data_IF_804147855360
#
_entry.id   IF_804147855360
#
_cell.length_a   1.000
_cell.length_b   1.000
_cell.length_c   1.000
_cell.angle_alpha   90.00
_cell.angle_beta   90.00
_cell.angle_gamma   90.00
#
_symmetry.space_group_name_H-M   'P 1'
#
loop_
_entity.id
_entity.type
_entity.pdbx_description
1 polymer ?
#
# COMPACT_ATOMS: atom_id res chain seq x y z
N UNK A 1 4.60 -33.54 -11.16
CA UNK A 1 5.03 -33.13 -9.66
C UNK A 1 4.59 -31.84 -9.31
N UNK A 2 3.41 -32.05 -8.65
CA UNK A 2 2.96 -30.67 -8.13
C UNK A 2 4.00 -29.41 -7.12
N UNK A 3 3.97 -28.36 -6.69
CA UNK A 3 4.58 -27.44 -6.10
C UNK A 3 4.32 -27.61 -4.68
N UNK A 4 2.98 -28.49 -4.72
CA UNK A 4 2.03 -28.77 -3.63
C UNK A 4 2.98 -30.55 -2.66
N UNK A 5 3.56 -31.07 -3.55
CA UNK A 5 4.26 -32.44 -3.08
C UNK A 5 5.59 -32.34 -2.87
N UNK A 6 5.78 -30.62 -3.52
CA UNK A 6 7.20 -30.33 -2.66
C UNK A 6 7.41 -29.47 -1.17
N UNK A 7 6.05 -28.83 -1.57
CA UNK A 7 5.74 -28.02 0.30
C UNK A 7 5.45 -29.06 1.02
N UNK A 8 5.16 -30.33 0.30
CA UNK A 8 4.85 -31.58 1.58
C UNK A 8 6.14 -32.76 2.23
N UNK A 9 6.71 -32.70 1.12
CA UNK A 9 7.81 -33.26 1.05
C UNK A 9 9.26 -32.25 2.24
N UNK A 10 8.94 -30.98 2.15
CA UNK A 10 9.55 -30.03 3.10
C UNK A 10 9.47 -30.11 4.57
N UNK A 11 8.12 -30.51 4.74
CA UNK A 11 7.10 -30.42 6.35
C UNK A 11 8.01 -32.07 6.56
N UNK A 12 8.11 -32.83 5.89
CA UNK A 12 8.30 -34.62 6.37
C UNK A 12 9.16 -34.82 6.65
N UNK A 13 10.30 -34.64 5.51
CA UNK A 13 11.56 -34.95 5.28
C UNK A 13 12.79 -34.43 6.34
N UNK A 14 12.28 -33.58 7.75
CA UNK A 14 13.31 -32.65 7.97
C UNK A 14 13.60 -32.56 9.69
N UNK A 15 12.59 -33.41 9.99
CA UNK A 15 12.26 -33.59 11.41
C UNK A 15 13.94 -34.05 12.45
N UNK A 16 14.77 -34.91 11.60
CA UNK A 16 15.41 -35.08 11.79
C UNK A 16 17.11 -35.31 11.90
N UNK A 17 16.96 -34.13 10.66
CA UNK A 17 18.28 -33.60 10.60
C UNK A 17 18.68 -32.11 11.13
N UNK A 18 17.71 -31.01 11.52
CA UNK A 18 17.80 -30.06 11.99
C UNK A 18 17.96 -29.41 13.45
N UNK A 19 19.47 -30.03 13.96
CA UNK A 19 20.29 -29.48 14.73
C UNK A 19 21.24 -28.48 14.34
N UNK A 20 21.62 -29.15 13.39
CA UNK A 20 23.23 -28.58 12.79
C UNK A 20 23.67 -27.15 11.89
N UNK A 21 22.38 -26.87 11.58
CA UNK A 21 22.49 -25.60 10.27
C UNK A 21 21.39 -24.28 9.86
N UNK A 22 21.41 -23.49 10.91
CA UNK A 22 20.46 -22.73 11.62
C UNK A 22 20.53 -21.66 10.39
N UNK A 23 19.88 -22.12 9.46
CA UNK A 23 19.25 -20.89 8.24
C UNK A 23 17.93 -20.01 8.80
N UNK A 24 18.45 -19.17 9.38
CA UNK A 24 17.02 -18.66 9.83
C UNK A 24 15.67 -18.90 9.58
N UNK A 25 14.68 -19.56 10.38
CA UNK A 25 13.42 -19.99 9.96
C UNK A 25 12.28 -18.74 9.42
N UNK A 26 12.77 -17.29 9.95
CA UNK A 26 12.38 -15.68 9.47
C UNK A 26 12.41 -16.03 8.18
N UNK A 27 13.78 -16.23 7.77
CA UNK A 27 14.07 -16.05 6.37
C UNK A 27 13.57 -17.12 5.17
N UNK A 28 13.57 -18.84 5.65
CA UNK A 28 12.89 -19.39 5.01
C UNK A 28 11.27 -19.14 4.74
N UNK A 29 11.14 -18.39 5.99
CA UNK A 29 9.13 -18.11 5.50
C UNK A 29 9.22 -17.30 4.53
N UNK A 30 10.17 -16.10 4.82
CA UNK A 30 10.34 -14.85 4.02
C UNK A 30 10.35 -15.20 2.66
N UNK A 31 11.43 -16.13 2.37
CA UNK A 31 11.46 -16.64 1.05
C UNK A 31 10.05 -17.43 0.21
N UNK A 32 9.45 -18.30 1.09
CA UNK A 32 8.04 -18.74 0.59
C UNK A 32 7.57 -17.78 0.27
N UNK A 33 7.08 -16.91 1.03
CA UNK A 33 5.99 -15.69 1.04
C UNK A 33 6.35 -14.88 -0.58
N UNK A 34 7.99 -14.64 -1.09
CA UNK A 34 8.28 -14.27 -2.00
C UNK A 34 8.50 -15.15 -3.43
N UNK A 35 8.09 -16.20 -2.97
CA UNK A 35 8.44 -17.24 -4.28
C UNK A 35 6.65 -17.24 -4.72
N UNK A 36 6.27 -17.16 -3.61
CA UNK A 36 4.68 -17.29 -3.86
C UNK A 36 4.20 -15.85 -4.58
N UNK A 37 4.71 -14.59 -3.88
CA UNK A 37 4.47 -13.32 -5.21
C UNK A 37 4.85 -13.19 -6.09
N UNK A 38 5.92 -13.67 -6.39
CA UNK A 38 6.57 -14.09 -7.32
C UNK A 38 5.49 -15.06 -9.00
N UNK A 39 5.53 -15.91 -8.55
CA UNK A 39 4.35 -17.19 -8.86
C UNK A 39 3.04 -16.69 -9.23
N UNK A 40 2.79 -15.51 -8.10
CA UNK A 40 0.81 -14.85 -8.41
C UNK A 40 1.18 -14.01 -9.19
N UNK A 41 2.34 -13.15 -9.66
CA UNK A 41 2.75 -12.53 -10.24
C UNK A 41 2.70 -12.49 -11.81
N UNK A 42 3.39 -14.63 -11.90
CA UNK A 42 3.26 -14.76 -13.72
C UNK A 42 1.87 -15.47 -13.71
N UNK A 43 1.26 -15.94 -12.63
CA UNK A 43 0.05 -16.47 -13.12
C UNK A 43 -0.49 -15.11 -13.70
N UNK A 44 -0.82 -13.56 -13.01
CA UNK A 44 -1.57 -12.62 -13.72
C UNK A 44 -1.23 -12.75 -15.15
N UNK A 45 0.23 -12.34 -15.21
CA UNK A 45 0.86 -12.66 -16.62
C UNK A 45 0.14 -13.40 -17.46
N UNK A 46 0.11 -14.71 -17.41
CA UNK A 46 -0.61 -15.98 -18.32
C UNK A 46 -2.28 -15.71 -18.44
N UNK A 47 -2.62 -15.25 -17.32
CA UNK A 47 -4.19 -14.97 -17.09
C UNK A 47 -4.51 -13.52 -18.31
N UNK A 48 -3.78 -12.65 -18.01
CA UNK A 48 -3.78 -11.73 -19.10
C UNK A 48 -3.47 -11.93 -20.76
N UNK A 49 -2.45 -12.62 -21.16
CA UNK A 49 -2.07 -13.41 -22.50
C UNK A 49 -2.88 -14.23 -22.36
N UNK A 50 -3.74 -14.96 -21.96
CA UNK A 50 -4.91 -16.03 -22.20
C UNK A 50 -6.21 -15.14 -22.57
N UNK A 51 -6.81 -14.13 -21.38
CA UNK A 51 -7.62 -13.37 -22.29
C UNK A 51 -7.57 -12.60 -23.27
N UNK A 52 -6.10 -11.70 -23.63
CA UNK A 52 -5.55 -11.29 -24.54
C UNK A 52 -6.03 -12.30 -26.28
N UNK A 53 -5.52 -13.29 -26.12
CA UNK A 53 -5.68 -13.98 -27.11
C UNK A 53 -7.53 -14.40 -27.34
N UNK A 54 -7.97 -14.71 -26.77
CA UNK A 54 -9.56 -14.99 -26.36
C UNK A 54 -10.21 -13.43 -27.24
N UNK A 55 -9.90 -12.46 -26.66
CA UNK A 55 -10.42 -11.32 -26.98
C UNK A 55 -10.06 -10.66 -29.05
N UNK A 56 -8.79 -11.29 -28.91
CA UNK A 56 -8.55 -11.80 -30.63
C UNK A 56 -9.13 -12.78 -31.11
N UNK A 57 -9.53 -14.05 -31.05
CA UNK A 57 -10.62 -14.75 -31.50
C UNK A 57 -11.68 -14.39 -31.49
N UNK A 58 -12.27 -13.40 -30.85
CA UNK A 58 -13.17 -13.13 -30.69
C UNK A 58 -13.80 -11.74 -31.46
N UNK A 59 -12.79 -11.22 -31.85
CA UNK A 59 -12.96 -10.05 -33.01
C UNK A 59 -12.61 -10.62 -34.49
N UNK A 60 -11.87 -11.55 -34.44
CA UNK A 60 -11.89 -12.39 -35.89
C UNK A 60 -12.70 -13.45 -36.02
N UNK A 61 -13.60 -13.77 -34.93
CA UNK A 61 -15.33 -13.94 -35.17
C UNK A 61 -16.40 -13.07 -35.51
N UNK A 62 -16.13 -12.11 -35.20
CA UNK A 62 -17.09 -11.12 -35.48
C UNK A 62 -16.92 -10.00 -36.89
N UNK A 63 -15.32 -10.61 -37.17
CA UNK A 63 -14.75 -9.85 -38.78
C UNK A 63 -16.02 -10.84 -39.54
N UNK A 64 -15.81 -11.91 -39.08
CA UNK A 64 -15.99 -13.21 -40.24
C UNK A 64 -17.37 -13.04 -40.55
N UNK A 65 -18.53 -12.98 -39.44
CA UNK A 65 -20.03 -12.69 -39.39
C UNK A 65 -20.39 -11.49 -40.13
N UNK A 66 -19.46 -10.24 -40.03
CA UNK A 66 -19.59 -9.41 -40.78
C UNK A 66 -19.59 -9.36 -42.20
N UNK A 67 -18.52 -10.11 -42.70
CA UNK A 67 -17.91 -10.33 -44.06
C UNK A 67 -19.21 -11.48 -44.60
N UNK A 68 -19.73 -12.36 -43.77
CA UNK A 68 -20.93 -13.38 -44.12
C UNK A 68 -22.21 -12.85 -44.43
N UNK A 69 -22.27 -11.60 -43.58
CA UNK A 69 -23.56 -10.57 -43.70
C UNK A 69 -23.56 -9.41 -44.77
N UNK A 70 -21.76 -9.41 -45.20
CA UNK A 70 -22.17 -8.46 -46.56
C UNK A 70 -22.02 -9.20 -47.92
N UNK A 71 -21.79 -10.80 -47.88
CA UNK A 71 -21.79 -11.40 -48.95
C UNK A 71 -23.24 -11.72 -49.31
N UNK A 72 -23.97 -11.65 -47.84
CA UNK A 72 -25.40 -11.97 -47.73
C UNK A 72 -25.85 -11.04 -48.70
N UNK A 73 -25.75 -9.62 -48.22
CA UNK A 73 -26.48 -8.32 -48.71
C UNK A 73 -25.77 -8.07 -50.50
N UNK A 74 -24.46 -8.39 -50.24
CA UNK A 74 -24.82 -8.76 -52.18
C UNK A 74 -25.06 -9.94 -52.69
N UNK A 75 -25.36 -10.73 -52.21
CA UNK A 75 -25.94 -11.61 -52.87
C UNK A 75 -27.64 -11.09 -53.02
N UNK A 76 -28.58 -10.67 -52.43
CA UNK A 76 -29.62 -10.00 -52.12
C UNK A 76 -29.65 -9.09 -53.34
N UNK A 77 -28.37 -8.30 -53.36
CA UNK A 77 -28.13 -7.17 -54.27
C UNK A 77 -28.53 -7.74 -55.99
N UNK A 78 -27.61 -9.35 -56.19
CA UNK A 78 -27.04 -10.16 -57.41
C UNK A 78 -28.95 -10.73 -57.67
N UNK A 79 -29.01 -10.84 -57.29
CA UNK A 79 -30.85 -11.57 -57.31
C UNK A 79 -32.14 -10.33 -57.52
N UNK A 80 -31.75 -9.30 -56.94
CA UNK A 80 -32.39 -8.19 -57.37
C UNK A 80 -32.26 -7.53 -58.69
N UNK A 81 -31.37 -8.01 -59.33
CA UNK A 81 -30.64 -7.44 -60.69
C UNK A 81 -30.81 -8.57 -61.72
N UNK A 82 -31.78 -10.12 -61.36
CA UNK A 82 -31.71 -10.86 -61.79
C UNK A 82 -30.47 -11.59 -62.25
N UNK A 83 -29.69 -11.29 -61.78
CA UNK A 83 -28.22 -12.22 -61.74
C UNK A 83 -27.76 -13.13 -60.51
N UNK A 84 -28.81 -14.28 -61.22
CA UNK A 84 -28.67 -15.47 -60.26
C UNK A 84 -26.82 -16.54 -59.98
N UNK A 85 -26.15 -15.89 -61.05
CA UNK A 85 -24.81 -16.80 -61.28
C UNK A 85 -24.22 -16.40 -60.45
N UNK A 86 -24.34 -14.82 -59.95
CA UNK A 86 -23.51 -13.96 -59.14
C UNK A 86 -23.69 -14.01 -58.00
N UNK A 87 -25.05 -14.38 -57.26
CA UNK A 87 -26.30 -14.59 -56.34
C UNK A 87 -25.67 -15.89 -55.55
N UNK A 88 -24.78 -16.77 -56.51
CA UNK A 88 -24.81 -18.38 -56.06
C UNK A 88 -23.94 -17.96 -55.78
N UNK A 89 -22.75 -17.87 -56.19
CA UNK A 89 -21.47 -17.48 -55.67
C UNK A 89 -21.37 -16.46 -54.95
N UNK A 90 -21.94 -15.35 -54.35
CA UNK A 90 -21.83 -14.71 -52.96
C UNK A 90 -22.40 -15.49 -52.01
N UNK A 91 -23.66 -15.97 -52.08
CA UNK A 91 -23.70 -17.20 -51.31
C UNK A 91 -22.89 -18.62 -51.24
N UNK A 92 -22.27 -18.57 -51.50
CA UNK A 92 -21.04 -19.76 -51.48
C UNK A 92 -20.13 -19.01 -50.80
N UNK A 93 -19.24 -17.87 -51.33
CA UNK A 93 -18.63 -16.96 -49.67
C UNK A 93 -19.53 -16.59 -48.88
N UNK A 94 -20.50 -15.86 -48.85
CA UNK A 94 -21.37 -16.21 -47.44
C UNK A 94 -20.96 -17.46 -46.45
N UNK A 95 -21.13 -18.97 -47.04
CA UNK A 95 -20.98 -19.98 -46.16
C UNK A 95 -19.86 -19.64 -45.80
N UNK A 96 -18.98 -20.29 -46.83
CA UNK A 96 -17.25 -19.93 -46.19
C UNK A 96 -17.15 -19.22 -44.85
N UNK A 97 -17.61 -17.87 -44.84
CA UNK A 97 -17.45 -16.88 -43.68
C UNK A 97 -17.73 -17.34 -42.35
N UNK A 98 -19.32 -18.10 -42.81
CA UNK A 98 -20.02 -18.60 -41.60
C UNK A 98 -19.29 -19.65 -41.00
N UNK A 99 -18.93 -20.60 -41.74
CA UNK A 99 -18.28 -21.94 -41.12
C UNK A 99 -16.95 -21.84 -40.38
N UNK A 100 -16.04 -20.72 -41.11
CA UNK A 100 -15.01 -19.90 -40.58
C UNK A 100 -15.80 -19.36 -39.07
N UNK A 101 -16.25 -18.75 -38.72
CA UNK A 101 -17.23 -18.17 -37.68
C UNK A 101 -17.26 -19.13 -36.81
N UNK A 102 -18.21 -20.03 -36.76
CA UNK A 102 -18.55 -21.18 -36.42
C UNK A 102 -17.17 -21.87 -35.95
N UNK A 103 -16.16 -22.27 -36.63
CA UNK A 103 -15.07 -22.51 -35.96
C UNK A 103 -14.39 -21.94 -34.72
N UNK A 104 -14.55 -20.43 -35.25
CA UNK A 104 -13.87 -19.55 -34.09
C UNK A 104 -14.35 -19.61 -32.97
N UNK A 105 -15.89 -19.72 -32.98
CA UNK A 105 -16.83 -19.88 -31.94
C UNK A 105 -17.10 -20.85 -31.34
N UNK A 106 -16.67 -21.93 -31.57
CA UNK A 106 -16.07 -23.19 -30.72
C UNK A 106 -14.86 -22.97 -30.33
N UNK A 107 -13.76 -22.60 -30.81
CA UNK A 107 -12.33 -21.88 -29.96
C UNK A 107 -12.54 -20.98 -28.96
N UNK A 108 -13.69 -19.91 -29.29
CA UNK A 108 -13.59 -19.25 -28.16
C UNK A 108 -14.37 -19.76 -26.85
N UNK A 109 -14.94 -20.93 -27.05
CA UNK A 109 -16.09 -21.45 -25.85
C UNK A 109 -14.58 -22.63 -25.11
N UNK A 110 -14.22 -22.82 -25.80
CA UNK A 110 -13.02 -23.65 -25.01
C UNK A 110 -11.78 -22.75 -24.64
N UNK A 111 -11.58 -21.59 -25.12
CA UNK A 111 -10.41 -20.61 -24.32
C UNK A 111 -11.34 -19.62 -23.43
N UNK A 112 -13.02 -19.50 -23.51
CA UNK A 112 -13.17 -19.23 -22.16
C UNK A 112 -13.36 -19.82 -20.72
N UNK A 113 -13.14 -21.42 -21.09
CA UNK A 113 -12.80 -22.56 -19.94
C UNK A 113 -12.12 -22.32 -19.42
N UNK A 114 -10.47 -22.28 -20.42
CA UNK A 114 -9.37 -22.36 -19.97
C UNK A 114 -9.43 -20.94 -18.84
N UNK A 115 -9.22 -19.77 -19.19
CA UNK A 115 -9.68 -18.10 -18.88
C UNK A 115 -10.16 -18.12 -17.67
N UNK A 116 -11.43 -19.24 -17.42
CA UNK A 116 -12.17 -19.28 -16.04
C UNK A 116 -11.18 -19.96 -14.95
N UNK A 117 -10.84 -21.19 -15.49
CA UNK A 117 -9.69 -21.88 -14.79
C UNK A 117 -8.65 -21.18 -14.09
N UNK A 118 -8.14 -20.15 -15.07
CA UNK A 118 -6.55 -19.57 -14.92
C UNK A 118 -7.30 -18.37 -13.61
N UNK A 119 -8.33 -17.97 -13.81
CA UNK A 119 -9.00 -16.90 -12.98
C UNK A 119 -9.28 -17.34 -11.65
N UNK A 120 -9.78 -18.87 -11.37
CA UNK A 120 -10.04 -19.33 -10.59
C UNK A 120 -8.97 -19.92 -9.34
N UNK A 121 -8.31 -20.05 -9.95
CA UNK A 121 -6.71 -20.79 -9.66
C UNK A 121 -6.14 -19.15 -9.11
N UNK A 122 -6.01 -17.99 -9.69
CA UNK A 122 -5.50 -16.95 -9.46
C UNK A 122 -6.13 -16.41 -8.11
N UNK A 123 -7.44 -16.50 -8.10
CA UNK A 123 -8.01 -16.31 -6.45
C UNK A 123 -7.68 -16.91 -5.60
N UNK A 124 -7.71 -18.57 -5.54
CA UNK A 124 -6.52 -19.44 -5.13
C UNK A 124 -5.58 -18.86 -4.32
N UNK A 125 -4.59 -18.65 -5.32
CA UNK A 125 -3.40 -18.57 -5.08
C UNK A 125 -3.07 -16.88 -4.11
N UNK A 126 -3.68 -16.35 -4.35
CA UNK A 126 -4.20 -14.76 -3.75
C UNK A 126 -4.81 -15.42 -2.03
N UNK A 127 -6.04 -16.31 -1.86
CA UNK A 127 -6.16 -16.64 -0.49
C UNK A 127 -4.86 -17.08 -0.15
N UNK A 128 -4.37 -17.91 -0.84
CA UNK A 128 -3.33 -18.57 -0.18
C UNK A 128 -1.81 -17.92 0.68
N UNK A 129 -1.46 -17.04 -0.42
CA UNK A 129 -0.20 -15.77 -0.30
C UNK A 129 -0.80 -15.27 1.55
N UNK A 130 -2.28 -14.83 0.99
CA UNK A 130 -2.74 -13.96 2.19
C UNK A 130 -2.61 -14.98 3.50
N UNK A 131 -3.02 -16.19 3.72
CA UNK A 131 -2.52 -17.23 5.08
C UNK A 131 -1.26 -17.62 4.67
N UNK A 132 -0.44 -17.34 3.83
CA UNK A 132 1.02 -17.60 4.07
C UNK A 132 1.56 -16.59 4.96
N UNK A 133 1.16 -15.21 4.31
CA UNK A 133 1.66 -14.01 5.17
C UNK A 133 1.10 -13.99 6.71
N UNK A 134 0.02 -14.19 6.78
CA UNK A 134 -0.58 -14.37 8.58
C UNK A 134 0.70 -15.23 9.05
N UNK A 135 0.53 -16.50 8.68
CA UNK A 135 1.44 -17.62 9.13
C UNK A 135 2.38 -17.06 9.35
N UNK A 136 3.40 -16.49 8.36
CA UNK A 136 4.43 -15.67 8.75
C UNK A 136 4.55 -15.09 9.80
N UNK A 137 4.00 -14.05 10.01
CA UNK A 137 4.02 -13.19 10.97
C UNK A 137 3.83 -13.88 12.74
N UNK A 138 2.78 -14.42 12.63
CA UNK A 138 2.62 -15.84 13.45
C UNK A 138 3.75 -16.02 14.18
N UNK A 139 4.75 -17.08 13.15
CA UNK A 139 5.79 -17.94 13.48
C UNK A 139 6.90 -17.18 13.86
N UNK A 140 7.20 -15.88 13.10
CA UNK A 140 8.20 -14.59 13.15
C UNK A 140 7.98 -14.41 15.12
N UNK A 141 6.86 -14.03 15.39
CA UNK A 141 6.05 -13.37 16.59
C UNK A 141 6.56 -14.72 17.53
N UNK A 142 6.52 -15.53 17.27
CA UNK A 142 6.77 -16.65 17.99
C UNK A 142 8.39 -17.48 18.11
N UNK A 143 8.95 -17.08 17.12
CA UNK A 143 10.20 -17.53 17.26
C UNK A 143 10.85 -16.39 17.98
N UNK A 144 10.59 -15.05 17.82
CA UNK A 144 11.04 -13.96 18.58
C UNK A 144 11.00 -13.78 20.58
N UNK A 145 9.51 -14.92 20.82
CA UNK A 145 9.44 -14.68 22.11
C UNK A 145 9.95 -16.28 22.43
N UNK A 146 10.04 -17.03 21.75
CA UNK A 146 10.98 -18.23 21.83
C UNK A 146 12.51 -17.89 22.28
N UNK A 147 13.03 -17.51 21.29
CA UNK A 147 14.45 -16.63 21.71
C UNK A 147 14.98 -15.86 22.77
N UNK A 148 13.80 -15.44 22.95
CA UNK A 148 13.64 -14.33 24.52
C UNK A 148 13.57 -14.95 25.92
N UNK A 149 12.53 -15.79 25.46
CA UNK A 149 12.47 -17.21 27.09
C UNK A 149 13.64 -17.75 26.85
N UNK A 150 14.50 -18.29 25.86
CA UNK A 150 15.35 -19.38 25.81
C UNK A 150 16.45 -18.25 26.19
N UNK A 151 16.64 -17.06 25.86
CA UNK A 151 18.08 -16.01 26.20
C UNK A 151 17.45 -15.54 28.37
N UNK A 152 16.65 -15.30 28.05
CA UNK A 152 16.19 -15.34 29.41
C UNK A 152 16.47 -16.56 30.85
N UNK A 153 16.05 -17.60 30.24
CA UNK A 153 16.61 -18.75 31.07
C UNK A 153 18.01 -19.30 31.08
N UNK A 154 18.68 -18.73 29.93
CA UNK A 154 20.23 -18.74 29.57
C UNK A 154 20.85 -18.45 31.05
N UNK A 155 20.43 -16.64 30.94
CA UNK A 155 20.30 -15.84 31.76
C UNK A 155 20.07 -15.99 33.07
N UNK A 156 19.20 -17.24 33.37
CA UNK A 156 18.90 -17.55 34.66
C UNK A 156 19.66 -18.66 35.06
N UNK A 157 19.56 -19.53 34.09
CA UNK A 157 20.13 -20.91 34.07
C UNK A 157 21.85 -20.71 34.25
N UNK A 158 22.65 -20.10 33.57
CA UNK A 158 23.72 -19.21 34.25
C UNK A 158 24.29 -18.37 35.50
N UNK A 159 23.21 -18.00 36.26
CA UNK A 159 23.28 -17.51 37.13
C UNK A 159 23.15 -18.67 38.67
N UNK A 160 24.32 -18.95 39.25
CA UNK A 160 24.26 -19.51 40.45
C UNK A 160 23.87 -18.84 41.04
N UNK A 161 22.81 -19.28 42.20
CA UNK A 161 21.86 -18.55 43.68
C UNK A 161 22.74 -17.26 44.37
N UNK A 162 23.96 -17.45 43.88
CA UNK A 162 24.84 -16.18 44.50
C UNK A 162 25.43 -15.01 43.34
N UNK A 163 25.47 -15.36 42.14
CA UNK A 163 25.51 -14.50 41.00
C UNK A 163 24.43 -13.78 40.67
N UNK A 164 23.08 -14.35 40.94
CA UNK A 164 21.88 -13.66 40.33
C UNK A 164 21.91 -12.56 41.37
N UNK A 165 22.21 -11.87 42.28
CA UNK A 165 22.25 -11.20 43.54
C UNK A 165 23.36 -9.83 42.82
N UNK A 166 24.67 -10.23 42.53
CA UNK A 166 25.42 -9.66 41.42
C UNK A 166 25.22 -8.98 40.42
N UNK A 167 24.27 -9.23 39.85
CA UNK A 167 23.63 -9.05 38.55
C UNK A 167 22.61 -8.04 38.42
N UNK A 168 21.64 -8.26 39.37
CA UNK A 168 20.57 -7.71 39.52
C UNK A 168 21.41 -6.42 40.54
N UNK A 169 22.39 -6.15 41.77
CA UNK A 169 22.98 -5.09 41.78
C UNK A 169 23.60 -4.18 40.76
N UNK A 170 24.47 -5.20 39.74
CA UNK A 170 24.51 -4.22 38.69
C UNK A 170 24.01 -3.89 37.52
N UNK A 171 23.01 -4.41 37.66
CA UNK A 171 21.62 -3.64 36.54
C UNK A 171 20.82 -2.62 37.71
N UNK A 172 20.61 -2.52 38.66
CA UNK A 172 20.45 -1.55 39.57
C UNK A 172 21.35 -0.11 39.93
N UNK A 173 22.54 -0.73 39.37
CA UNK A 173 23.45 0.16 39.28
C UNK A 173 23.70 1.04 38.02
N UNK A 174 23.91 0.34 37.25
CA UNK A 174 23.47 1.10 35.36
C UNK A 174 22.15 1.55 35.41
N UNK A 175 21.23 1.38 35.70
CA UNK A 175 19.73 2.16 35.97
C UNK A 175 19.74 3.04 36.86
N UNK A 176 20.20 3.23 38.09
CA UNK A 176 20.80 4.32 38.69
C UNK A 176 21.58 5.29 38.00
N UNK A 177 22.56 4.99 37.09
CA UNK A 177 23.64 5.43 36.52
C UNK A 177 22.81 6.11 35.33
N UNK A 178 22.15 5.10 34.79
CA UNK A 178 21.00 5.98 33.63
C UNK A 178 19.98 6.84 34.09
N UNK A 179 19.46 7.16 35.62
CA UNK A 179 18.81 7.91 36.13
C UNK A 179 19.75 9.40 36.39
N UNK A 180 20.67 8.95 36.98
CA UNK A 180 21.75 9.76 37.01
C UNK A 180 22.39 10.53 36.30
N UNK A 181 21.97 9.99 34.83
CA UNK A 181 22.85 10.60 33.39
C UNK A 181 21.35 11.34 33.07
N UNK A 182 20.71 11.10 33.38
CA UNK A 182 18.98 11.50 32.73
C UNK A 182 18.48 12.53 33.78
N UNK A 183 18.81 12.71 34.79
CA UNK A 183 18.88 13.62 35.86
C UNK A 183 19.96 14.70 35.69
N UNK A 184 21.17 14.18 35.52
CA UNK A 184 21.85 15.06 34.92
C UNK A 184 22.11 16.41 33.47
N UNK A 185 21.42 15.36 32.78
CA UNK A 185 21.01 15.80 31.57
C UNK A 185 19.78 16.76 31.75
N UNK A 186 18.92 16.51 32.54
CA UNK A 186 18.14 17.24 33.35
C UNK A 186 18.06 18.48 33.62
N UNK A 187 19.53 18.21 34.54
CA UNK A 187 20.01 19.69 35.25
C UNK A 187 21.51 20.49 34.38
N UNK A 188 21.61 19.73 33.15
CA UNK A 188 22.73 20.64 31.95
C UNK A 188 21.24 21.14 31.09
N UNK A 189 20.35 20.93 30.87
CA UNK A 189 19.00 21.39 30.08
C UNK A 189 18.13 22.56 31.23
N UNK A 190 18.01 22.50 32.59
CA UNK A 190 17.93 23.48 33.54
C UNK A 190 19.05 24.40 33.78
N UNK A 191 20.17 23.95 33.07
CA UNK A 191 21.23 24.96 33.04
C UNK A 191 21.12 25.73 32.29
N UNK A 192 20.64 25.39 31.02
CA UNK A 192 20.71 26.07 29.72
C UNK A 192 19.47 27.33 29.72
N UNK A 193 18.27 26.67 30.89
CA UNK A 193 17.17 27.62 31.27
C UNK A 193 17.75 28.56 32.08
N UNK A 194 18.97 28.76 32.89
CA UNK A 194 19.74 29.36 33.58
C UNK A 194 20.83 30.29 32.95
N UNK A 195 21.25 29.85 31.73
CA UNK A 195 21.89 30.40 30.56
C UNK A 195 21.04 31.65 29.97
N UNK A 196 19.41 31.15 29.84
CA UNK A 196 18.41 31.68 28.70
C UNK A 196 17.97 32.62 30.06
N UNK A 197 17.88 32.49 31.00
CA UNK A 197 17.62 33.47 32.09
C UNK A 197 18.40 34.79 32.08
N UNK A 198 19.43 34.10 32.25
CA UNK A 198 20.89 35.69 31.97
C UNK A 198 21.01 36.20 30.50
N UNK A 199 20.86 35.08 29.69
CA UNK A 199 20.35 36.06 28.35
C UNK A 199 19.49 37.06 28.04
N UNK A 200 18.68 36.75 28.80
CA UNK A 200 17.51 37.33 28.95
C UNK A 200 17.39 38.74 29.70
N UNK A 201 18.46 38.22 30.99
CA UNK A 201 18.88 39.87 32.15
C UNK A 201 19.86 40.50 31.05
N UNK A 202 20.80 40.04 30.30
CA UNK A 202 21.98 40.57 29.57
C UNK A 202 21.02 41.30 28.08
N UNK A 203 19.73 40.86 27.61
CA UNK A 203 19.30 41.19 27.00
C UNK A 203 18.21 42.51 27.02
N UNK A 204 18.13 42.13 28.63
CA UNK A 204 17.04 43.32 29.03
C UNK A 204 17.57 44.89 30.04
N UNK A 205 18.89 45.50 29.13
CA UNK A 205 19.02 46.65 29.25
C UNK A 205 19.22 47.64 28.15
N UNK A 206 19.15 47.52 26.55
CA UNK A 206 19.80 47.77 25.62
C UNK A 206 18.29 48.21 24.82
N UNK A 207 17.09 47.72 25.40
CA UNK A 207 15.94 48.46 24.38
C UNK A 207 14.97 49.15 25.47
N UNK A 208 15.02 48.53 26.69
CA UNK A 208 14.32 49.69 27.57
C UNK A 208 14.96 50.82 27.98
N UNK A 209 16.11 51.02 27.75
CA UNK A 209 16.96 52.73 27.84
C UNK A 209 16.50 53.15 26.35
N UNK A 210 16.53 52.82 25.21
CA UNK A 210 15.90 53.01 23.92
C UNK A 210 14.45 53.64 24.64
N UNK A 211 13.13 52.91 24.40
CA UNK A 211 12.47 53.43 24.57
C UNK A 211 12.06 54.44 25.91
N UNK A 212 13.01 54.47 26.61
CA UNK A 212 12.75 55.39 27.99
C UNK A 212 13.26 56.76 27.35
N UNK A 213 14.10 56.80 26.51
CA UNK A 213 14.43 57.82 25.74
C UNK A 213 13.46 58.24 24.79
N UNK A 214 12.71 57.42 23.68
CA UNK A 214 11.86 58.09 23.09
C UNK A 214 10.76 58.19 23.70
N UNK A 215 10.27 58.17 24.84
CA UNK A 215 9.23 58.26 25.71
C UNK A 215 9.25 59.42 26.61
N UNK A 216 10.44 59.57 27.10
CA UNK A 216 10.95 61.22 27.15
C UNK A 216 10.82 62.06 26.16
N UNK A 217 11.20 62.14 25.15
CA UNK A 217 11.32 62.82 23.88
C UNK A 217 9.82 63.13 23.55
N UNK A 218 8.76 62.06 23.37
CA UNK A 218 7.39 62.26 22.95
C UNK A 218 6.72 62.68 24.12
N UNK A 219 6.70 62.78 24.82
CA UNK A 219 5.69 62.70 26.31
C UNK A 219 5.84 64.14 26.66
N UNK A 220 6.06 65.42 25.81
CA UNK A 220 5.88 66.70 26.45
C UNK A 220 4.96 67.40 24.66
N UNK A 221 3.56 66.99 25.13
CA UNK A 221 2.58 67.57 24.15
C UNK A 221 1.36 66.68 24.55
N UNK A 222 0.48 66.81 25.26
CA UNK A 222 -1.14 66.73 25.27
C UNK A 222 -1.94 65.61 24.29
N UNK A 223 -3.10 65.23 24.76
CA UNK A 223 -3.88 64.82 25.85
C UNK A 223 -5.08 64.03 25.59
N UNK A 224 -5.98 63.63 26.26
CA UNK A 224 -7.54 63.81 26.53
C UNK A 224 -7.80 62.23 26.08
N UNK A 225 -8.50 61.36 26.81
CA UNK A 225 -9.84 61.27 26.65
C UNK A 225 -10.04 59.24 26.44
N UNK A 226 -10.75 58.59 27.40
CA UNK A 226 -11.26 57.08 27.16
C UNK A 226 -12.49 57.09 26.21
N UNK A 227 -13.64 56.24 26.82
CA UNK A 227 -13.10 54.71 27.47
C UNK A 227 -13.90 53.84 26.22
N UNK A 228 -13.42 52.65 26.56
CA UNK A 228 -14.75 51.08 26.07
C UNK A 228 -14.58 50.34 24.90
N UNK A 229 -14.62 49.23 25.55
CA UNK A 229 -13.85 47.63 24.62
C UNK A 229 -15.68 47.22 24.18
N UNK A 230 -15.69 46.04 23.80
CA UNK A 230 -15.43 44.74 23.34
C UNK A 230 -15.78 44.33 22.14
N UNK A 231 -14.61 43.24 21.32
CA UNK A 231 -14.90 42.04 20.98
C UNK A 231 -15.59 41.79 19.82
N UNK A 232 -15.13 41.49 18.27
CA UNK A 232 -15.91 40.92 17.19
C UNK A 232 -15.68 39.66 16.81
N UNK A 233 -16.78 38.55 17.17
CA UNK A 233 -16.53 37.70 16.80
C UNK A 233 -18.10 37.37 15.66
N UNK A 234 -18.13 38.75 15.08
CA UNK A 234 -19.06 38.93 13.71
C UNK A 234 -18.22 38.70 12.54
N UNK A 235 -17.27 39.03 12.19
CA UNK A 235 -16.80 39.47 10.54
C UNK A 235 -16.43 38.06 9.69
N UNK A 236 -16.98 36.68 10.32
CA UNK A 236 -16.49 35.79 9.19
C UNK A 236 -17.94 35.18 8.60
N UNK A 237 -19.04 35.90 8.95
CA UNK A 237 -19.88 35.49 8.66
C UNK A 237 -20.38 36.09 7.78
N UNK A 238 -20.32 37.61 7.21
CA UNK A 238 -20.69 38.29 6.04
C UNK A 238 -19.98 37.71 4.43
N UNK A 239 -19.02 37.27 4.98
CA UNK A 239 -17.72 37.05 4.10
C UNK A 239 -17.85 35.64 3.47
N UNK A 240 -18.47 35.00 3.71
CA UNK A 240 -18.75 33.50 2.95
C UNK A 240 -20.30 33.87 2.55
N UNK A 241 -21.23 34.61 3.18
CA UNK A 241 -22.28 35.22 2.47
C UNK A 241 -22.13 35.66 0.93
N UNK A 242 -21.18 36.65 0.29
CA UNK A 242 -20.85 37.78 -0.24
C UNK A 242 -19.95 36.46 -1.21
N UNK A 243 -19.57 35.46 -0.91
CA UNK A 243 -18.63 34.55 -1.65
C UNK A 243 -20.18 33.47 -2.57
N UNK A 244 -21.02 33.43 -1.80
CA UNK A 244 -22.29 32.78 -2.74
C UNK A 244 -22.56 33.32 -3.62
N UNK A 245 -23.14 34.55 -3.52
CA UNK A 245 -23.68 36.02 -4.34
C UNK A 245 -22.73 36.18 -5.66
N UNK A 246 -21.13 35.37 -5.41
CA UNK A 246 -20.69 36.01 -6.73
C UNK A 246 -20.36 34.77 -7.25
N UNK A 247 -20.81 33.25 -6.98
CA UNK A 247 -21.28 32.00 -7.97
C UNK A 247 -22.52 32.41 -8.60
N UNK A 248 -23.78 32.79 -7.63
CA UNK A 248 -24.96 32.80 -8.59
C UNK A 248 -24.52 33.60 -9.85
N UNK A 249 -23.99 34.73 -9.87
CA UNK A 249 -23.86 35.57 -10.92
C UNK A 249 -22.82 35.43 -12.53
N UNK A 250 -22.05 34.36 -11.77
CA UNK A 250 -21.37 33.66 -12.73
C UNK A 250 -22.11 32.48 -13.48
N UNK A 251 -23.30 31.82 -13.34
CA UNK A 251 -23.82 30.84 -14.15
C UNK A 251 -24.88 31.40 -14.92
N UNK A 252 -24.91 32.86 -14.83
CA UNK A 252 -26.09 33.53 -15.57
C UNK A 252 -25.97 33.96 -17.01
N UNK A 253 -24.79 34.02 -17.39
CA UNK A 253 -23.65 34.80 -18.45
C UNK A 253 -23.16 33.31 -19.25
#
# INVERSE_FOLDING_TARGET
MGILDRLGRVLRSNLNSWLGQVEDPEKILEQTVQDMQDDLIRLRQAVAQAIATQKRTERQCSQAQANAEEWYRRAQLALQKGDESLAREALSRRKSFQDTAETLAAQIRQQSGIVSKLKDNMRTLETKLAEAKTKKDMYIARARSAQASQRLNEMLGNVGTGEAMAAFERMEQRVLQMEAQAEAVAEINAGSDLERRFKALERGSIDEDLEALKAKLAGSSSAASLPAAPSSRAANAEIDADLERLRARLEEN
#
